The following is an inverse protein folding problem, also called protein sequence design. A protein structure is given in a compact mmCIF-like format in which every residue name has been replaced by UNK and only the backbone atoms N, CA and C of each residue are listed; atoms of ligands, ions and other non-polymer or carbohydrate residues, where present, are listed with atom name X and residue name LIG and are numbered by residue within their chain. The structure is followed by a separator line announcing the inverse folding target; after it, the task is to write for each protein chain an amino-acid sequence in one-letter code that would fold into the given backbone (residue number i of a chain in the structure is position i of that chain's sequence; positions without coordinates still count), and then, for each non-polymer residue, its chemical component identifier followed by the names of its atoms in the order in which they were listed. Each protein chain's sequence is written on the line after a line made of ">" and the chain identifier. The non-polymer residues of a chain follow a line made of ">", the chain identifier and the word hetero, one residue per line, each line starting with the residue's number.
data_IF_029535716219
#
_entry.id   IF_029535716219
#
_cell.length_a   1.000
_cell.length_b   1.000
_cell.length_c   1.000
_cell.angle_alpha   90.00
_cell.angle_beta   90.00
_cell.angle_gamma   90.00
#
_symmetry.space_group_name_H-M   'P 1'
#
loop_
_entity.id
_entity.type
_entity.pdbx_description
1 polymer ?
#
# COMPACT_ATOMS: atom_id res chain seq x y z
N UNK A 1 15.79 0.73 32.53
CA UNK A 1 14.99 0.60 31.43
C UNK A 1 14.47 1.65 30.68
N UNK A 2 15.30 2.47 30.86
CA UNK A 2 15.17 4.13 30.00
C UNK A 2 15.78 3.41 28.29
N UNK A 3 16.62 2.69 28.32
CA UNK A 3 17.58 2.19 27.09
C UNK A 3 17.13 1.41 26.00
N UNK A 4 16.09 0.39 26.85
CA UNK A 4 15.05 -0.21 26.00
C UNK A 4 14.14 0.18 25.71
N UNK A 5 13.46 0.78 26.23
CA UNK A 5 12.47 1.59 25.54
C UNK A 5 12.50 2.58 24.21
N UNK A 6 13.92 3.12 24.77
CA UNK A 6 13.90 3.98 23.33
C UNK A 6 14.63 2.83 22.35
N UNK A 7 15.03 1.95 22.09
CA UNK A 7 15.49 1.24 21.10
C UNK A 7 14.59 0.44 20.56
N UNK A 8 13.36 -0.07 21.49
CA UNK A 8 11.88 -0.52 21.01
C UNK A 8 11.14 0.73 20.20
N UNK A 9 11.31 1.88 20.42
CA UNK A 9 10.33 3.39 20.29
C UNK A 9 11.49 3.01 17.94
N UNK A 10 12.64 2.98 18.52
CA UNK A 10 13.07 3.22 16.72
C UNK A 10 12.66 2.34 15.95
N UNK A 11 13.06 1.33 16.62
CA UNK A 11 12.79 -0.34 15.27
C UNK A 11 11.46 -0.50 14.90
N UNK A 12 10.38 0.04 16.16
CA UNK A 12 8.98 -0.21 15.86
C UNK A 12 8.63 1.23 14.77
N UNK A 13 9.27 2.26 15.51
CA UNK A 13 8.97 3.73 14.13
C UNK A 13 9.50 3.00 12.84
N UNK A 14 10.66 2.50 12.50
CA UNK A 14 11.26 2.16 10.89
C UNK A 14 10.46 1.25 10.59
N UNK A 15 10.43 0.30 11.25
CA UNK A 15 9.11 -0.87 10.65
C UNK A 15 8.15 -0.23 9.91
N UNK A 16 7.48 0.52 10.88
CA UNK A 16 6.07 1.33 10.72
C UNK A 16 6.32 2.11 9.44
N UNK A 17 7.27 3.52 9.84
CA UNK A 17 7.60 4.13 7.98
C UNK A 17 8.00 2.97 6.96
N UNK A 18 8.86 1.60 7.24
CA UNK A 18 9.08 1.17 6.43
C UNK A 18 7.48 0.04 5.24
N UNK A 19 6.86 -0.19 6.54
CA UNK A 19 5.84 -1.21 5.85
C UNK A 19 4.64 -0.83 5.53
N UNK A 20 4.07 0.02 6.68
CA UNK A 20 2.64 0.36 7.29
C UNK A 20 1.81 0.43 5.42
N UNK A 21 2.30 1.50 4.90
CA UNK A 21 1.93 1.95 3.72
C UNK A 21 1.64 0.34 2.54
N UNK A 22 2.97 -0.23 2.49
CA UNK A 22 3.08 -1.77 1.88
C UNK A 22 2.09 -2.62 1.76
N UNK A 23 1.61 -2.75 3.45
CA UNK A 23 0.50 -3.50 3.97
C UNK A 23 -0.85 -3.02 4.17
N UNK A 24 -1.01 -2.09 3.53
CA UNK A 24 -2.98 -1.04 3.71
C UNK A 24 -2.85 -1.95 2.15
N UNK A 25 -2.03 -1.54 1.42
CA UNK A 25 -2.05 -1.63 0.00
C UNK A 25 -2.13 -3.03 0.00
N UNK A 26 -1.43 -3.70 0.02
CA UNK A 26 -1.35 -5.13 0.70
C UNK A 26 -3.28 -6.14 1.20
N UNK A 27 -3.46 -5.44 1.94
CA UNK A 27 -4.56 -5.60 2.58
C UNK A 27 -5.96 -5.65 1.83
N UNK A 28 -5.70 -4.22 0.98
CA UNK A 28 -7.07 -3.69 0.37
C UNK A 28 -6.83 -4.66 -1.23
N UNK A 29 -5.56 -5.78 -1.40
CA UNK A 29 -6.02 -6.41 -2.75
C UNK A 29 -6.79 -7.44 -2.00
N UNK A 30 -6.83 -7.51 -0.56
CA UNK A 30 -7.86 -8.84 -0.42
C UNK A 30 -9.56 -8.04 -0.25
N UNK A 31 -9.41 -7.21 0.77
CA UNK A 31 -10.78 -6.70 1.54
C UNK A 31 -11.56 -5.67 0.03
N UNK A 32 -10.73 -5.14 -0.79
CA UNK A 32 -11.70 -4.41 -1.86
C UNK A 32 -11.90 -2.54 -0.98
N UNK A 33 -11.48 -2.44 0.37
CA UNK A 33 -12.14 -1.23 0.93
C UNK A 33 -10.81 -0.97 1.58
N UNK A 34 -10.47 0.63 1.65
CA UNK A 34 -9.20 1.20 2.09
C UNK A 34 -9.32 1.73 3.74
N UNK A 35 -10.63 1.34 3.95
CA UNK A 35 -10.46 2.08 5.74
C UNK A 35 -10.54 0.57 6.23
N UNK A 36 -11.35 -0.75 6.02
CA UNK A 36 -10.89 -1.68 6.49
C UNK A 36 -9.15 -2.44 6.18
N UNK A 37 -8.82 -1.86 5.17
CA UNK A 37 -7.45 -2.41 5.30
C UNK A 37 -6.54 -1.55 6.19
N UNK A 38 -6.66 -0.37 6.43
CA UNK A 38 -6.13 -0.09 7.56
C UNK A 38 -6.59 -0.15 9.06
N UNK A 39 -7.40 -0.37 9.14
CA UNK A 39 -7.60 -0.92 10.27
C UNK A 39 -7.19 -1.87 10.52
N UNK A 40 -7.30 -3.21 9.84
CA UNK A 40 -6.52 -4.64 10.13
C UNK A 40 -4.79 -4.58 10.03
N UNK A 41 -4.60 -3.57 9.21
CA UNK A 41 -2.87 -3.37 9.61
C UNK A 41 -2.30 -2.57 10.39
N UNK A 42 -3.62 -1.78 11.28
CA UNK A 42 -3.42 -0.93 12.42
C UNK A 42 -3.37 -2.39 13.70
N UNK A 43 -3.88 -3.16 13.45
CA UNK A 43 -4.18 -3.98 14.92
C UNK A 43 -3.08 -4.89 14.82
N UNK A 44 -2.47 -4.89 12.74
CA UNK A 44 -1.45 -6.09 13.74
C UNK A 44 -0.30 -5.07 13.65
N UNK A 45 0.04 -3.95 13.63
CA UNK A 45 0.96 -3.39 14.13
C UNK A 45 0.93 -3.39 15.50
N UNK A 46 -0.17 -3.04 15.97
CA UNK A 46 -0.48 -2.43 17.84
C UNK A 46 0.52 -4.57 18.43
N UNK A 47 -0.18 -5.26 17.80
CA UNK A 47 0.16 -6.69 18.09
C UNK A 47 2.35 -6.52 17.94
N UNK A 48 2.64 -6.14 17.06
CA UNK A 48 4.06 -5.96 17.14
C UNK A 48 5.10 -4.89 17.90
N UNK A 49 4.25 -4.25 18.60
CA UNK A 49 4.48 -3.01 19.27
C UNK A 49 5.15 -3.74 20.81
N UNK A 50 4.66 -4.79 20.77
CA UNK A 50 5.38 -5.72 22.72
C UNK A 50 6.43 -6.62 22.05
N UNK A 51 6.41 -6.79 20.65
CA UNK A 51 7.08 -7.92 20.30
C UNK A 51 8.74 -7.99 19.88
N UNK A 52 9.79 -7.38 21.08
CA UNK A 52 11.17 -6.98 21.12
C UNK A 52 12.14 -8.28 20.28
N UNK A 53 11.45 -9.42 20.09
CA UNK A 53 12.35 -10.42 19.24
C UNK A 53 11.92 -10.39 17.57
N UNK A 54 10.83 -10.01 17.63
CA UNK A 54 10.59 -9.97 15.79
C UNK A 54 11.20 -8.73 15.67
N UNK A 55 10.99 -7.05 16.36
CA UNK A 55 11.65 -5.62 15.70
C UNK A 55 12.99 -6.36 16.02
N UNK A 56 13.83 -7.38 16.57
CA UNK A 56 15.24 -7.74 16.35
C UNK A 56 15.44 -7.83 15.99
N UNK A 57 14.39 -8.69 14.78
CA UNK A 57 15.34 -9.72 13.77
C UNK A 57 15.28 -9.07 12.09
N UNK A 58 15.87 -10.52 11.50
CA UNK A 58 16.12 -9.51 10.04
C UNK A 58 14.97 -9.29 9.47
N UNK A 59 15.18 -8.14 8.70
CA UNK A 59 14.31 -7.15 7.86
C UNK A 59 12.78 -8.52 7.29
N UNK A 60 14.09 -9.35 6.76
CA UNK A 60 13.22 -10.63 6.17
C UNK A 60 12.03 -11.43 6.49
N UNK A 61 12.52 -11.46 8.02
CA UNK A 61 11.66 -12.19 9.03
C UNK A 61 10.93 -11.19 9.33
N UNK A 62 10.70 -9.98 9.65
CA UNK A 62 10.17 -8.49 10.03
C UNK A 62 8.85 -8.68 8.62
N UNK A 63 9.28 -8.65 7.51
CA UNK A 63 8.39 -8.49 6.24
C UNK A 63 7.95 -9.83 6.15
N UNK A 64 8.08 -11.32 6.52
CA UNK A 64 7.57 -12.52 6.51
C UNK A 64 6.48 -12.10 7.31
N UNK A 65 6.57 -12.04 8.13
CA UNK A 65 5.95 -12.13 9.63
C UNK A 65 4.50 -11.00 9.11
N UNK A 66 4.85 -9.55 8.50
CA UNK A 66 3.91 -9.10 8.51
C UNK A 66 3.23 -9.19 7.36
N UNK A 67 3.31 -9.89 6.29
CA UNK A 67 2.71 -10.61 5.20
C UNK A 67 1.55 -11.61 5.44
N UNK A 68 2.11 -12.48 6.46
CA UNK A 68 1.42 -13.60 7.14
C UNK A 68 0.25 -13.00 8.28
N UNK A 69 1.05 -12.43 9.08
CA UNK A 69 -0.37 -11.57 10.11
C UNK A 69 -1.53 -10.49 9.18
N UNK A 70 -0.78 -10.03 8.46
CA UNK A 70 -1.74 -9.05 7.56
C UNK A 70 -3.18 -9.68 6.69
N UNK A 71 -2.17 -11.05 5.90
CA UNK A 71 -3.08 -11.84 5.30
C UNK A 71 -4.06 -12.56 5.93
N UNK A 72 -3.72 -13.27 7.23
CA UNK A 72 -4.81 -13.93 8.33
C UNK A 72 -5.78 -13.10 8.86
N UNK A 73 -5.79 -11.81 8.69
CA UNK A 73 -6.36 -10.94 9.39
C UNK A 73 -7.14 -10.81 8.91
N UNK A 74 -7.32 -10.39 7.36
CA UNK A 74 -7.83 -9.93 6.42
C UNK A 74 -8.46 -11.41 5.64
N UNK A 75 -8.55 -12.15 6.36
CA UNK A 75 -9.27 -13.53 5.95
C UNK A 75 -10.24 -13.61 6.78
N UNK A 76 -9.91 -13.42 7.86
CA UNK A 76 -10.21 -13.31 8.99
C UNK A 76 -11.91 -12.38 9.26
N UNK A 77 -11.66 -11.11 9.02
CA UNK A 77 -12.00 -10.12 8.26
C UNK A 77 -13.19 -10.67 7.27
N UNK A 78 -12.37 -11.33 6.10
CA UNK A 78 -13.95 -11.69 5.32
C UNK A 78 -15.01 -12.60 5.62
N UNK A 79 -14.19 -13.59 6.79
CA UNK A 79 -15.31 -14.36 6.96
C UNK A 79 -16.12 -14.02 8.28
N UNK A 80 -15.69 -13.04 8.98
CA UNK A 80 -16.37 -12.37 9.87
C UNK A 80 -17.61 -11.74 8.72
N UNK A 81 -17.53 -11.10 7.50
CA UNK A 81 -18.41 -10.39 7.02
C UNK A 81 -19.49 -11.05 6.27
N UNK A 82 -19.29 -12.39 5.96
CA UNK A 82 -19.64 -13.70 5.02
C UNK A 82 -20.44 -14.11 6.07
N UNK A 83 -19.98 -14.62 7.58
CA UNK A 83 -21.12 -14.81 8.47
C UNK A 83 -22.15 -13.77 8.81
N UNK A 84 -22.04 -12.50 8.65
CA UNK A 84 -23.51 -11.35 8.46
C UNK A 84 -24.39 -11.67 7.60
N UNK A 85 -23.58 -12.36 6.31
CA UNK A 85 -24.47 -12.24 4.64
C UNK A 85 -24.63 -13.88 4.52
N UNK A 86 -25.09 -14.45 5.69
CA UNK A 86 -25.34 -15.95 5.29
C UNK A 86 -26.86 -15.95 4.40
N UNK A 87 -26.56 -16.03 3.21
CA UNK A 87 -26.81 -17.25 2.00
C UNK A 87 -26.55 -17.04 0.86
N UNK A 88 -25.53 -16.13 0.48
CA UNK A 88 -25.32 -16.03 -1.08
C UNK A 88 -23.99 -16.24 -1.58
N UNK A 89 -22.42 -17.06 -0.99
CA UNK A 89 -21.50 -16.79 -1.05
C UNK A 89 -21.00 -18.06 -0.63
N UNK A 90 -21.39 -19.47 -1.80
CA UNK A 90 -20.55 -20.54 -1.40
C UNK A 90 -19.76 -20.59 -3.11
N UNK A 91 -19.89 -19.40 -3.29
CA UNK A 91 -18.45 -19.55 -4.40
C UNK A 91 -17.71 -18.81 -4.77
N UNK A 92 -17.31 -18.10 -3.42
CA UNK A 92 -16.22 -17.54 -3.31
C UNK A 92 -14.54 -18.19 -2.64
N UNK A 93 -14.72 -19.63 -2.03
CA UNK A 93 -13.86 -20.33 -1.50
C UNK A 93 -12.61 -20.67 -2.18
N UNK A 94 -13.12 -20.15 -3.58
CA UNK A 94 -11.71 -20.94 -4.47
C UNK A 94 -10.72 -19.55 -4.62
N UNK A 95 -11.19 -18.93 -4.28
CA UNK A 95 -9.98 -17.30 -4.72
C UNK A 95 -8.79 -17.30 -3.50
N UNK A 96 -8.76 -17.92 -2.79
CA UNK A 96 -7.89 -17.96 -1.65
C UNK A 96 -6.37 -18.79 -1.43
N UNK A 97 -5.88 -19.03 -2.48
CA UNK A 97 -5.02 -20.33 -2.86
C UNK A 97 -3.69 -19.22 -2.44
N UNK A 98 -2.53 -20.40 -2.71
CA UNK A 98 -1.41 -19.68 -2.31
C UNK A 98 -0.76 -18.94 -3.32
N UNK A 99 -1.37 -19.02 -5.15
CA UNK A 99 -1.42 -18.42 -5.95
C UNK A 99 -1.29 -17.08 -5.89
N UNK A 100 -2.46 -16.64 -5.17
CA UNK A 100 -3.11 -15.64 -5.35
C UNK A 100 -2.03 -14.42 -3.51
N UNK A 101 -1.50 -15.49 -3.08
CA UNK A 101 -0.59 -14.38 -1.59
C UNK A 101 0.45 -14.02 -2.83
N UNK A 102 1.08 -14.54 -3.48
CA UNK A 102 2.37 -14.53 -4.22
C UNK A 102 2.38 -13.23 -5.20
N UNK A 103 0.13 -12.98 -5.78
CA UNK A 103 0.64 -12.10 -6.67
C UNK A 103 0.47 -10.84 -5.87
N UNK A 104 -0.21 -10.84 -4.80
CA UNK A 104 -0.88 -9.99 -3.55
C UNK A 104 0.54 -8.73 -3.74
N UNK A 105 1.72 -10.00 -3.17
CA UNK A 105 3.11 -9.69 -2.29
C UNK A 105 3.72 -8.93 -3.49
N UNK A 106 3.47 -9.04 -4.63
CA UNK A 106 4.53 -8.32 -5.79
C UNK A 106 3.62 -7.47 -6.19
N UNK A 107 2.50 -7.48 -6.07
CA UNK A 107 1.71 -6.06 -6.49
C UNK A 107 2.32 -5.08 -5.40
N UNK A 108 2.21 -5.48 -4.03
CA UNK A 108 2.41 -4.22 -2.91
C UNK A 108 3.52 -4.09 -3.02
N UNK A 109 4.63 -4.65 -3.56
CA UNK A 109 6.37 -4.69 -4.02
C UNK A 109 6.24 -3.54 -4.36
N UNK A 110 5.62 -3.64 -5.83
CA UNK A 110 5.86 -2.58 -6.89
C UNK A 110 4.71 -1.52 -6.83
N UNK A 111 4.10 -1.57 -5.56
CA UNK A 111 3.24 -0.24 -5.63
C UNK A 111 4.38 0.40 -4.86
N UNK A 112 5.04 -0.12 -3.79
CA UNK A 112 6.48 0.03 -2.49
C UNK A 112 7.30 1.24 -3.43
N UNK A 113 8.05 0.37 -4.64
CA UNK A 113 8.77 1.24 -5.25
C UNK A 113 8.50 1.99 -6.09
N UNK A 114 6.92 1.99 -6.56
CA UNK A 114 6.41 2.87 -7.34
C UNK A 114 6.19 4.40 -6.26
N UNK A 115 5.95 4.16 -4.94
CA UNK A 115 5.59 5.28 -4.52
C UNK A 115 7.17 5.96 -3.62
N UNK A 116 7.83 5.15 -3.87
CA UNK A 116 9.25 5.56 -3.81
C UNK A 116 9.96 6.65 -4.79
N UNK A 117 9.85 6.08 -5.92
CA UNK A 117 9.73 7.00 -7.00
C UNK A 117 9.03 8.03 -6.95
N UNK A 118 7.98 8.16 -6.75
CA UNK A 118 7.20 9.52 -6.40
C UNK A 118 6.96 10.35 -5.60
N UNK A 119 7.94 10.37 -4.72
CA UNK A 119 8.70 10.72 -3.51
C UNK A 119 10.22 11.72 -4.03
N UNK A 120 10.54 11.21 -4.68
CA UNK A 120 11.34 12.06 -5.85
C UNK A 120 10.96 12.74 -6.79
N UNK A 121 9.71 12.69 -6.92
CA UNK A 121 9.31 13.66 -8.36
C UNK A 121 9.68 15.14 -7.44
N UNK A 122 9.73 16.13 -8.35
CA UNK A 122 9.73 17.71 -8.47
C UNK A 122 8.31 17.79 -7.31
N UNK A 123 8.00 18.56 -6.64
CA UNK A 123 7.06 18.85 -5.38
C UNK A 123 5.76 19.02 -6.01
N UNK A 124 5.44 20.18 -7.90
CA UNK A 124 4.27 20.44 -8.18
C UNK A 124 3.89 18.90 -9.07
N UNK A 125 4.99 18.23 -9.31
CA UNK A 125 5.03 16.88 -10.17
C UNK A 125 4.00 15.94 -9.04
N UNK A 126 4.60 15.68 -8.66
CA UNK A 126 4.48 14.35 -7.35
C UNK A 126 2.80 14.74 -6.50
N UNK A 127 2.67 16.42 -6.07
CA UNK A 127 1.41 16.48 -6.17
C UNK A 127 0.21 16.15 -6.68
N UNK A 128 0.26 16.84 -8.23
CA UNK A 128 -0.57 16.16 -9.25
C UNK A 128 -0.72 14.92 -9.78
N UNK A 129 0.45 14.35 -9.59
CA UNK A 129 0.39 12.71 -9.32
C UNK A 129 -0.36 12.05 -8.52
N UNK A 130 -0.28 12.58 -7.06
CA UNK A 130 -0.80 11.89 -6.03
C UNK A 130 -2.53 12.04 -6.68
N UNK A 131 -2.85 13.48 -6.52
CA UNK A 131 -4.29 13.84 -6.39
C UNK A 131 -4.73 12.94 -8.09
N UNK A 132 -3.98 12.76 -9.04
CA UNK A 132 -4.57 12.12 -9.95
C UNK A 132 -4.96 10.59 -9.91
N UNK A 133 -3.56 10.06 -9.22
CA UNK A 133 -3.72 8.52 -9.30
C UNK A 133 -3.68 7.50 -8.28
N UNK A 134 -3.77 8.44 -7.13
CA UNK A 134 -4.19 8.06 -5.41
C UNK A 134 -5.47 8.34 -4.98
N UNK A 135 -5.59 9.87 -5.33
CA UNK A 135 -7.02 10.38 -4.72
C UNK A 135 -7.68 10.29 -6.39
N UNK A 136 -7.72 9.77 -7.77
CA UNK A 136 -8.56 9.51 -8.70
C UNK A 136 -9.12 10.91 -9.23
N UNK A 137 -8.52 12.05 -8.72
CA UNK A 137 -9.56 13.38 -9.29
C UNK A 137 -9.30 13.50 -10.71
N UNK A 138 -10.37 14.40 -11.04
CA UNK A 138 -10.53 14.76 -12.51
C UNK A 138 -8.99 16.18 -12.72
N UNK A 139 -8.80 15.93 -14.05
CA UNK A 139 -7.79 17.44 -14.01
C UNK A 139 -8.48 18.90 -13.84
N UNK A 140 -9.48 18.35 -14.18
CA UNK A 140 -10.08 20.03 -13.81
C UNK A 140 -11.14 20.23 -12.19
N UNK A 141 -10.65 18.94 -11.47
CA UNK A 141 -10.89 19.30 -9.77
C UNK A 141 -9.34 19.35 -9.21
N UNK A 142 -8.08 18.70 -9.87
CA UNK A 142 -6.64 19.19 -9.54
C UNK A 142 -6.30 20.45 -9.87
N UNK A 143 -7.14 20.96 -11.03
CA UNK A 143 -6.88 22.60 -11.61
C UNK A 143 -7.52 23.60 -10.52
N UNK A 144 -8.38 23.42 -9.94
CA UNK A 144 -9.08 23.93 -9.07
C UNK A 144 -9.34 24.07 -7.77
N UNK A 145 -8.69 23.09 -7.24
CA UNK A 145 -7.81 22.74 -5.72
C UNK A 145 -6.58 23.42 -5.89
N UNK A 146 -5.83 23.26 -7.01
CA UNK A 146 -4.30 23.68 -7.00
C UNK A 146 -3.87 25.17 -7.61
N UNK A 147 -5.49 25.20 -8.03
CA UNK A 147 -5.29 27.16 -8.70
C UNK A 147 -4.77 27.21 -9.59
N UNK A 148 -4.93 26.52 -11.00
CA UNK A 148 -3.85 25.83 -12.03
C UNK A 148 -4.98 25.88 -13.04
N UNK A 149 -4.22 25.97 -14.46
CA UNK A 149 -5.32 25.74 -15.79
C UNK A 149 -4.74 24.49 -15.92
N UNK A 150 -6.15 23.45 -16.22
CA UNK A 150 -6.13 22.57 -16.74
C UNK A 150 -5.15 21.89 -17.61
N UNK A 151 -4.45 22.67 -18.41
CA UNK A 151 -3.77 22.56 -19.43
C UNK A 151 -1.92 22.18 -18.68
N UNK A 152 -2.06 23.39 -17.28
CA UNK A 152 -0.78 22.95 -16.70
C UNK A 152 -0.84 21.92 -15.79
N UNK A 153 -1.97 21.11 -14.89
CA UNK A 153 -2.79 19.76 -14.85
C UNK A 153 -1.90 18.69 -15.40
N UNK A 154 -2.05 18.84 -17.09
CA UNK A 154 -1.88 17.88 -17.94
C UNK A 154 -0.52 18.14 -18.22
N UNK A 155 0.34 19.00 -18.01
CA UNK A 155 1.62 19.12 -18.33
C UNK A 155 2.55 18.70 -16.80
N UNK A 156 2.49 18.74 -15.89
CA UNK A 156 2.92 17.96 -14.79
C UNK A 156 2.72 16.76 -14.68
N UNK A 157 1.24 16.22 -15.08
CA UNK A 157 0.82 14.58 -15.17
C UNK A 157 1.74 14.18 -15.96
N UNK A 158 2.00 14.36 -17.19
CA UNK A 158 2.83 14.20 -18.45
C UNK A 158 4.18 14.00 -17.67
N UNK A 159 4.98 14.95 -17.37
CA UNK A 159 6.21 15.31 -16.77
C UNK A 159 6.53 14.38 -15.66
N UNK A 160 5.51 14.48 -15.11
CA UNK A 160 5.72 12.82 -13.69
C UNK A 160 5.92 11.72 -14.33
N UNK A 161 4.49 11.34 -15.31
CA UNK A 161 4.85 10.15 -16.23
C UNK A 161 6.07 9.80 -16.33
N UNK A 162 7.20 10.54 -17.22
CA UNK A 162 8.06 10.68 -17.99
C UNK A 162 9.42 10.03 -16.65
N UNK A 163 8.98 11.47 -16.10
CA UNK A 163 10.07 10.76 -14.83
C UNK A 163 10.17 9.62 -13.84
N UNK A 164 8.98 8.98 -13.65
CA UNK A 164 8.73 7.72 -13.35
C UNK A 164 9.48 6.75 -14.03
N UNK A 165 8.99 7.17 -15.38
CA UNK A 165 9.40 5.65 -17.04
C UNK A 165 11.17 5.81 -16.65
N UNK A 166 11.54 7.23 -16.06
CA UNK A 166 13.05 7.51 -16.70
C UNK A 166 13.79 5.96 -14.77
N UNK A 167 12.73 6.31 -13.90
CA UNK A 167 13.73 6.35 -12.83
C UNK A 167 13.27 4.42 -12.87
N UNK A 168 11.84 3.88 -13.01
CA UNK A 168 11.15 2.71 -13.05
C UNK A 168 11.46 2.17 -14.34
N UNK A 169 12.48 2.44 -15.00
CA UNK A 169 13.01 1.40 -16.35
C UNK A 169 12.33 0.06 -16.78
N UNK A 170 12.94 -0.58 -16.33
CA UNK A 170 12.62 -2.05 -15.81
C UNK A 170 11.35 -2.75 -15.54
N UNK A 171 10.66 -1.89 -14.31
CA UNK A 171 9.22 -2.12 -14.05
C UNK A 171 8.26 -1.28 -14.24
N UNK A 172 8.83 -0.43 -15.62
CA UNK A 172 7.35 0.53 -16.21
C UNK A 172 6.15 -0.06 -16.70
N UNK A 173 6.91 -1.56 -17.52
CA UNK A 173 5.55 -1.85 -18.23
C UNK A 173 4.49 -2.83 -17.27
N UNK A 174 5.00 -2.67 -15.55
CA UNK A 174 4.15 -3.73 -14.79
C UNK A 174 3.58 -2.10 -14.34
N UNK A 175 4.31 -1.02 -13.97
CA UNK A 175 4.02 0.43 -13.56
C UNK A 175 2.48 0.85 -14.08
N UNK A 176 2.76 1.23 -15.63
CA UNK A 176 1.52 0.96 -16.29
C UNK A 176 0.74 0.48 -16.30
N UNK A 177 0.53 -1.09 -16.12
CA UNK A 177 -0.46 -1.94 -15.81
C UNK A 177 -1.25 -1.82 -14.54
N UNK A 178 -0.64 -1.27 -13.88
CA UNK A 178 -0.86 -0.68 -12.40
C UNK A 178 -1.72 0.68 -12.63
N UNK A 179 -0.79 1.74 -13.47
CA UNK A 179 -1.59 3.22 -13.18
C UNK A 179 -2.95 3.13 -14.66
N UNK A 180 -3.15 1.97 -16.00
CA UNK A 180 -4.19 1.78 -16.18
C UNK A 180 -5.43 1.06 -15.66
N UNK A 181 -5.48 0.05 -14.90
CA UNK A 181 -6.06 -0.90 -14.13
C UNK A 181 -6.86 0.02 -12.57
N UNK A 182 -6.77 1.05 -12.50
CA UNK A 182 -7.44 1.54 -11.53
C UNK A 182 -8.38 3.12 -11.87
#
# INVERSE_FOLDING_TARGET
>A
SSKYCSWMDTNFNTCFRTYYQTMCHFAYGYLKDSLKAEDVVQLVFVKIIDNSELLGASEELVKNYLYKAVRNACLNEIKLGEIHQTILSRIQQDKLNEDNLIFHIIRSEIYQEIMKAVKELPPRCQHVFELAFIDQKTNEEIAEELHLSVNTVRVQKNKAKQLLQLKLKDLYPLVLFFLLKN
#
